data_IF_193625900639
#
_entry.id   IF_193625900639
#
_cell.length_a   1.000
_cell.length_b   1.000
_cell.length_c   1.000
_cell.angle_alpha   90.00
_cell.angle_beta   90.00
_cell.angle_gamma   90.00
#
_symmetry.space_group_name_H-M   'P 1'
#
loop_
_entity.id
_entity.type
_entity.pdbx_description
1 polymer ?
#
# COMPACT_ATOMS: atom_id res chain seq x y z
N UNK A 1 14.44 -1.07 0.91
CA UNK A 1 13.88 -2.58 1.20
C UNK A 1 13.97 -2.81 2.97
N UNK A 2 14.17 -2.16 3.83
CA UNK A 2 14.34 -2.50 5.12
C UNK A 2 12.37 -2.63 5.55
N UNK A 3 11.91 -1.63 5.32
CA UNK A 3 10.62 -1.42 6.01
C UNK A 3 9.69 -2.42 5.92
N UNK A 4 9.75 -3.30 4.62
CA UNK A 4 8.67 -4.02 4.69
C UNK A 4 9.25 -5.19 5.59
N UNK A 5 10.20 -6.30 5.55
CA UNK A 5 10.54 -7.09 6.40
C UNK A 5 10.72 -6.61 7.76
N UNK A 6 10.52 -5.30 8.09
CA UNK A 6 10.21 -5.15 9.69
C UNK A 6 8.74 -5.10 9.74
N UNK A 7 7.60 -4.64 9.32
CA UNK A 7 6.49 -4.85 8.74
C UNK A 7 5.71 -6.58 8.98
N UNK A 8 6.68 -7.40 8.28
CA UNK A 8 6.25 -8.57 8.33
C UNK A 8 6.96 -9.21 9.81
N UNK A 9 7.43 -9.19 10.33
CA UNK A 9 8.10 -9.60 11.37
C UNK A 9 7.26 -8.76 12.75
N UNK A 10 7.33 -7.77 12.45
CA UNK A 10 6.11 -6.44 13.61
C UNK A 10 4.17 -7.55 13.89
N UNK A 11 4.04 -7.85 12.46
CA UNK A 11 2.42 -8.89 12.31
C UNK A 11 2.89 -10.06 12.91
N UNK A 12 4.15 -10.73 12.33
CA UNK A 12 4.50 -12.37 13.23
C UNK A 12 4.37 -11.97 14.63
N UNK A 13 5.18 -10.78 15.29
CA UNK A 13 5.41 -10.53 16.29
C UNK A 13 4.23 -10.60 17.08
N UNK A 14 3.26 -9.54 16.64
CA UNK A 14 1.92 -9.66 17.50
C UNK A 14 0.91 -10.27 17.31
N UNK A 15 1.13 -11.91 16.30
CA UNK A 15 0.19 -12.86 16.19
C UNK A 15 0.87 -13.37 17.23
N UNK A 16 2.12 -13.72 17.59
CA UNK A 16 2.72 -14.70 18.37
C UNK A 16 2.58 -14.20 19.70
N UNK A 17 2.31 -13.13 20.46
CA UNK A 17 1.95 -11.95 21.76
C UNK A 17 -0.03 -12.61 21.83
N UNK A 18 -0.65 -12.88 20.58
CA UNK A 18 -1.92 -13.23 20.62
C UNK A 18 -2.08 -14.77 21.00
N UNK A 19 -1.08 -15.67 20.54
CA UNK A 19 -0.89 -16.81 20.99
C UNK A 19 -0.61 -17.18 22.14
N UNK A 20 0.36 -16.64 22.56
CA UNK A 20 0.64 -16.33 23.92
C UNK A 20 -0.42 -16.14 24.82
N UNK A 21 -1.23 -15.06 24.72
CA UNK A 21 -2.31 -14.38 25.59
C UNK A 21 -3.17 -15.92 25.70
N UNK A 22 -3.32 -16.45 24.57
CA UNK A 22 -4.52 -17.81 24.45
C UNK A 22 -3.92 -18.41 25.22
N UNK A 23 -2.42 -19.02 25.09
CA UNK A 23 -2.04 -19.80 26.00
C UNK A 23 -2.28 -20.03 27.63
N UNK A 24 -2.08 -18.46 27.42
CA UNK A 24 -2.50 -18.05 28.78
C UNK A 24 -3.60 -17.96 30.05
N UNK A 25 -4.60 -17.83 28.75
CA UNK A 25 -6.10 -18.17 29.24
C UNK A 25 -6.46 -19.33 29.41
N UNK A 26 -5.66 -20.43 28.34
CA UNK A 26 -6.34 -21.81 28.98
C UNK A 26 -5.82 -22.49 29.72
N UNK A 27 -4.03 -21.87 30.48
CA UNK A 27 -3.65 -22.44 31.72
C UNK A 27 -4.69 -21.77 32.95
N UNK A 28 -4.90 -20.56 32.45
CA UNK A 28 -6.03 -20.17 33.83
C UNK A 28 -6.84 -20.89 33.79
N UNK A 29 -7.51 -21.20 32.80
CA UNK A 29 -8.71 -21.50 32.96
C UNK A 29 -8.17 -23.66 33.50
N UNK A 30 -7.42 -23.86 33.41
CA UNK A 30 -6.78 -25.22 33.87
C UNK A 30 -6.84 -25.06 35.16
N UNK A 31 -5.90 -23.85 35.82
CA UNK A 31 -5.81 -23.73 36.82
C UNK A 31 -6.90 -23.46 37.70
N UNK A 32 -7.86 -22.93 37.65
CA UNK A 32 -9.53 -22.62 38.32
C UNK A 32 -10.44 -23.79 38.11
N UNK A 33 -10.11 -24.80 37.24
CA UNK A 33 -10.93 -26.43 37.50
C UNK A 33 -10.15 -26.79 38.49
N UNK A 34 -8.77 -26.79 38.52
CA UNK A 34 -8.28 -27.43 39.72
C UNK A 34 -8.44 -26.91 41.40
N UNK A 35 -9.39 -25.88 41.35
CA UNK A 35 -9.26 -25.16 42.76
C UNK A 35 -8.32 -24.60 43.22
N UNK A 36 -7.50 -24.18 42.04
CA UNK A 36 -6.20 -23.67 42.96
C UNK A 36 -6.46 -21.58 42.69
N UNK A 37 -7.03 -21.25 42.44
CA UNK A 37 -7.58 -19.55 42.60
C UNK A 37 -9.35 -19.45 42.63
N UNK A 38 -9.24 -18.45 43.39
CA UNK A 38 -10.32 -18.17 43.90
C UNK A 38 -11.51 -17.51 42.31
N UNK A 39 -12.45 -17.15 42.97
CA UNK A 39 -13.30 -17.12 41.23
C UNK A 39 -13.10 -15.36 40.91
N UNK A 40 -12.99 -14.32 41.99
CA UNK A 40 -12.84 -13.20 42.05
C UNK A 40 -11.47 -13.14 41.11
N UNK A 41 -10.27 -13.54 41.64
CA UNK A 41 -8.51 -13.51 41.58
C UNK A 41 -9.22 -14.03 39.74
N UNK A 42 -9.96 -14.94 39.42
CA UNK A 42 -9.91 -15.49 38.19
C UNK A 42 -10.14 -14.41 36.83
N UNK A 43 -11.58 -13.69 37.62
CA UNK A 43 -12.30 -12.48 36.81
C UNK A 43 -11.27 -11.71 36.55
N UNK A 44 -10.90 -11.05 38.01
CA UNK A 44 -9.30 -10.07 37.40
C UNK A 44 -8.60 -10.00 36.37
N UNK A 45 -8.32 -11.50 37.05
CA UNK A 45 -7.05 -11.68 35.59
C UNK A 45 -7.40 -11.76 34.04
N UNK A 46 -8.68 -12.49 33.87
CA UNK A 46 -9.19 -12.83 32.27
C UNK A 46 -9.44 -11.58 32.04
N UNK A 47 -10.09 -10.87 32.87
CA UNK A 47 -10.78 -9.23 32.26
C UNK A 47 -9.21 -8.72 31.54
N UNK A 48 -7.90 -8.68 32.47
CA UNK A 48 -6.70 -7.97 31.89
C UNK A 48 -6.37 -8.82 30.65
N UNK A 49 -6.45 -9.99 30.64
CA UNK A 49 -5.89 -11.04 29.08
C UNK A 49 -6.39 -10.88 28.00
N UNK A 50 -7.92 -10.61 28.57
CA UNK A 50 -8.92 -10.02 27.34
C UNK A 50 -8.58 -8.28 26.82
N UNK A 51 -8.84 -7.66 27.82
CA UNK A 51 -8.02 -6.48 27.10
C UNK A 51 -6.78 -6.23 26.21
N UNK A 52 -5.67 -7.25 26.56
CA UNK A 52 -4.67 -6.96 25.73
C UNK A 52 -4.57 -7.64 24.59
N UNK A 53 -5.54 -9.14 24.68
CA UNK A 53 -6.26 -9.25 23.37
C UNK A 53 -6.47 -8.37 22.28
N UNK A 54 -7.33 -7.53 22.78
CA UNK A 54 -8.21 -6.60 21.99
C UNK A 54 -7.22 -5.60 21.60
N UNK A 55 -6.27 -5.16 22.59
CA UNK A 55 -5.12 -4.04 22.15
C UNK A 55 -4.55 -4.70 21.02
N UNK A 56 -3.83 -5.66 21.26
CA UNK A 56 -3.51 -6.44 19.48
C UNK A 56 -4.12 -6.61 18.92
N UNK A 57 -5.49 -6.90 19.00
CA UNK A 57 -6.05 -7.18 17.68
C UNK A 57 -6.21 -6.01 16.74
N UNK A 58 -6.36 -4.93 17.61
CA UNK A 58 -6.75 -3.59 17.39
C UNK A 58 -5.18 -3.05 16.19
N UNK A 59 -4.64 -3.03 16.86
CA UNK A 59 -3.14 -2.72 16.20
C UNK A 59 -2.76 -3.59 14.94
N UNK A 60 -3.33 -4.84 14.96
CA UNK A 60 -3.45 -5.94 13.48
C UNK A 60 -4.04 -5.03 12.63
N UNK A 61 -5.58 -4.93 13.32
CA UNK A 61 -6.45 -4.24 12.39
C UNK A 61 -5.92 -2.89 11.98
N UNK A 62 -5.63 -1.98 12.39
CA UNK A 62 -4.75 -0.52 12.11
C UNK A 62 -3.67 -0.52 10.89
N UNK A 63 -2.85 -1.56 10.75
CA UNK A 63 -2.07 -1.95 10.09
C UNK A 63 -2.47 -2.26 8.91
N UNK A 64 -3.39 -2.99 8.93
CA UNK A 64 -3.81 -3.59 7.21
C UNK A 64 -4.67 -2.75 7.25
N UNK A 65 -5.64 -2.15 7.19
CA UNK A 65 -6.17 -0.42 7.09
C UNK A 65 -5.22 0.43 6.71
N UNK A 66 -3.72 0.80 7.14
CA UNK A 66 -2.97 1.01 6.74
C UNK A 66 -2.27 0.92 5.75
N UNK A 67 -2.05 -0.85 5.50
CA UNK A 67 -1.28 -0.99 4.17
C UNK A 67 -2.46 -1.26 3.06
N UNK A 68 -3.53 -1.08 3.14
CA UNK A 68 -3.81 -1.76 2.03
C UNK A 68 -4.47 0.19 1.66
N UNK A 69 -4.51 1.42 1.92
CA UNK A 69 -4.57 2.98 1.38
C UNK A 69 -3.48 3.23 0.61
N UNK A 70 -2.10 2.80 1.16
CA UNK A 70 -1.23 3.16 -0.33
C UNK A 70 -1.53 2.29 -1.30
N UNK A 71 -1.56 0.99 -1.61
CA UNK A 71 -1.76 -0.16 -2.25
C UNK A 71 -2.74 0.31 -3.77
N UNK A 72 -4.11 0.77 -2.93
CA UNK A 72 -5.16 0.71 -3.72
C UNK A 72 -4.86 2.33 -4.34
N UNK A 73 -4.29 3.33 -3.65
CA UNK A 73 -3.90 4.62 -4.29
C UNK A 73 -2.57 4.31 -4.97
N UNK A 74 -1.65 3.87 -5.18
CA UNK A 74 -1.20 2.81 -6.08
C UNK A 74 -1.84 2.55 -7.20
N UNK A 75 -2.70 1.40 -7.14
CA UNK A 75 -2.90 0.94 -8.26
C UNK A 75 -3.76 2.14 -9.09
N UNK A 76 -4.61 3.15 -8.27
CA UNK A 76 -5.67 4.02 -9.23
C UNK A 76 -4.60 4.91 -9.48
N UNK A 77 -3.41 5.30 -9.42
CA UNK A 77 -2.12 5.99 -9.78
C UNK A 77 -1.75 5.81 -11.24
N UNK A 78 -1.71 4.14 -11.37
CA UNK A 78 -1.33 3.38 -12.89
C UNK A 78 -2.12 3.51 -13.35
N UNK A 79 -3.31 3.06 -12.93
CA UNK A 79 -4.96 2.94 -13.91
C UNK A 79 -4.82 4.45 -14.73
N UNK A 80 -5.03 5.79 -13.71
CA UNK A 80 -5.24 7.18 -14.41
C UNK A 80 -3.85 7.48 -15.39
N UNK A 81 -2.67 6.84 -15.39
CA UNK A 81 -1.37 6.98 -16.26
C UNK A 81 -1.59 6.44 -17.49
N UNK A 82 -2.02 5.14 -17.13
CA UNK A 82 -2.33 4.13 -18.31
C UNK A 82 -3.46 5.31 -19.21
N UNK A 83 -4.96 5.72 -18.84
CA UNK A 83 -6.03 6.42 -19.27
C UNK A 83 -5.17 7.89 -19.52
N UNK A 84 -4.03 8.47 -19.18
CA UNK A 84 -3.57 9.79 -19.73
C UNK A 84 -2.66 9.23 -21.04
N UNK A 85 -2.52 8.24 -21.52
CA UNK A 85 -2.00 8.00 -23.07
C UNK A 85 -3.18 8.05 -23.89
N UNK A 86 -3.91 7.35 -23.56
CA UNK A 86 -5.58 7.16 -24.08
C UNK A 86 -5.78 8.65 -24.82
N UNK A 87 -6.32 9.17 -23.37
CA UNK A 87 -6.43 10.69 -23.66
C UNK A 87 -5.39 11.93 -24.72
N UNK A 88 -4.41 11.26 -24.63
CA UNK A 88 -3.11 11.89 -24.90
C UNK A 88 -3.73 12.07 -26.60
N UNK A 89 -3.95 10.59 -26.99
CA UNK A 89 -4.18 10.14 -28.40
C UNK A 89 -4.72 10.52 -28.88
N UNK A 90 -5.98 10.70 -28.02
CA UNK A 90 -7.26 11.32 -28.79
C UNK A 90 -7.12 12.71 -29.02
N UNK A 91 -8.62 13.00 -30.38
CA UNK A 91 -8.27 14.66 -30.22
C UNK A 91 -9.75 14.97 -29.41
N UNK A 92 -9.92 14.92 -28.30
CA UNK A 92 -10.75 14.93 -27.45
C UNK A 92 -10.19 16.10 -26.26
N UNK A 93 -10.36 17.49 -26.91
CA UNK A 93 -9.67 18.61 -26.10
C UNK A 93 -10.35 18.92 -24.77
N UNK A 94 -11.72 18.75 -24.54
CA UNK A 94 -12.16 18.63 -23.58
C UNK A 94 -11.58 17.29 -22.60
N UNK A 95 -11.80 16.17 -22.81
CA UNK A 95 -11.12 15.41 -22.22
C UNK A 95 -9.67 15.30 -21.82
N UNK A 96 -8.50 16.09 -22.46
CA UNK A 96 -7.34 16.64 -21.88
C UNK A 96 -7.54 17.62 -20.84
N UNK A 97 -8.09 18.57 -20.89
CA UNK A 97 -8.62 19.43 -20.12
C UNK A 97 -8.76 19.01 -19.10
N UNK A 98 -9.74 18.35 -19.11
CA UNK A 98 -10.51 17.96 -17.52
C UNK A 98 -9.41 16.74 -16.92
N UNK A 99 -8.67 16.18 -18.18
CA UNK A 99 -7.65 15.21 -17.38
C UNK A 99 -6.65 16.41 -16.67
N UNK A 100 -6.03 17.37 -17.28
CA UNK A 100 -4.35 18.04 -16.74
C UNK A 100 -5.60 19.07 -15.41
N UNK A 101 -6.97 19.23 -15.71
CA UNK A 101 -7.74 19.93 -14.00
C UNK A 101 -7.26 18.77 -12.70
N UNK A 102 -7.20 17.63 -12.95
CA UNK A 102 -7.35 16.48 -12.03
C UNK A 102 -6.11 16.14 -11.69
N UNK A 103 -4.61 16.43 -12.27
CA UNK A 103 -3.47 15.80 -12.15
C UNK A 103 -2.79 17.03 -11.38
N UNK A 104 -2.99 18.74 -12.03
CA UNK A 104 -2.49 19.98 -11.44
C UNK A 104 -3.15 21.10 -10.71
N UNK A 105 -2.42 22.20 -10.51
CA UNK A 105 -3.03 22.78 -10.42
C UNK A 105 -2.67 24.58 -10.97
N UNK A 106 -2.88 25.57 -10.53
CA UNK A 106 -2.16 26.51 -11.28
C UNK A 106 -1.88 26.87 -12.93
N UNK A 107 -3.13 26.37 -13.94
CA UNK A 107 -2.28 26.43 -15.12
C UNK A 107 -2.40 27.87 -15.65
N UNK A 108 -1.01 27.76 -16.40
CA UNK A 108 -0.46 29.09 -16.35
C UNK A 108 -0.21 28.85 -17.66
N UNK A 109 -0.68 29.95 -18.90
CA UNK A 109 -0.13 30.17 -20.22
C UNK A 109 0.11 31.15 -19.93
N UNK A 110 1.73 31.20 -20.80
CA UNK A 110 2.83 31.92 -20.93
C UNK A 110 3.79 31.70 -22.65
N UNK A 111 3.70 32.56 -23.67
CA UNK A 111 4.90 32.30 -24.90
C UNK A 111 4.00 30.74 -25.72
N UNK A 112 2.60 30.59 -25.63
CA UNK A 112 2.33 29.30 -26.53
C UNK A 112 2.91 28.30 -25.31
N UNK A 113 2.99 27.78 -24.46
CA UNK A 113 3.33 27.00 -23.32
C UNK A 113 2.15 26.96 -22.25
N UNK A 114 2.19 25.69 -21.64
CA UNK A 114 1.11 25.60 -20.83
C UNK A 114 2.09 25.26 -19.62
N UNK A 115 2.17 25.93 -18.43
CA UNK A 115 3.04 25.46 -16.91
C UNK A 115 1.74 24.78 -15.83
N UNK A 116 2.23 24.15 -15.36
CA UNK A 116 1.41 23.53 -14.60
C UNK A 116 1.92 23.18 -13.04
N UNK A 117 1.50 23.23 -12.49
CA UNK A 117 2.13 22.91 -10.97
C UNK A 117 1.32 21.23 -10.70
N UNK A 118 2.11 20.30 -11.34
CA UNK A 118 1.53 18.95 -10.65
C UNK A 118 1.71 18.77 -9.92
N UNK A 119 0.19 17.93 -9.02
CA UNK A 119 0.43 17.57 -7.59
C UNK A 119 1.32 16.00 -7.45
N UNK A 120 1.99 15.75 -6.35
CA UNK A 120 2.23 14.41 -5.72
C UNK A 120 1.08 13.82 -6.26
N UNK A 121 1.09 12.44 -6.84
CA UNK A 121 2.45 12.04 -7.36
C UNK A 121 2.97 12.25 -8.64
N UNK A 122 1.99 12.93 -9.60
CA UNK A 122 2.24 13.44 -11.14
C UNK A 122 3.80 13.81 -11.13
N UNK A 123 4.09 15.08 -9.71
CA UNK A 123 5.48 15.61 -9.97
C UNK A 123 6.59 14.35 -10.30
N UNK A 124 6.24 13.27 -9.82
CA UNK A 124 7.65 12.54 -9.56
C UNK A 124 7.67 11.71 -11.35
N UNK A 125 6.36 11.69 -12.20
CA UNK A 125 6.63 11.56 -13.23
C UNK A 125 7.22 12.32 -14.24
N UNK A 126 6.61 14.22 -13.65
CA UNK A 126 7.20 15.12 -14.73
C UNK A 126 8.71 15.14 -14.62
N UNK A 127 9.21 15.46 -13.64
CA UNK A 127 10.75 14.94 -13.18
C UNK A 127 11.17 13.89 -13.97
N UNK A 128 10.83 12.42 -14.16
CA UNK A 128 11.00 11.72 -14.95
C UNK A 128 11.81 11.39 -16.48
N UNK A 129 13.02 11.58 -16.44
CA UNK A 129 13.42 11.69 -18.00
C UNK A 129 12.88 10.97 -19.12
N UNK A 130 12.23 11.17 -20.06
CA UNK A 130 11.11 10.60 -21.20
C UNK A 130 12.38 9.26 -21.48
N UNK A 131 13.60 10.11 -22.09
CA UNK A 131 14.85 8.96 -22.45
C UNK A 131 14.80 7.45 -21.74
N UNK A 132 14.72 7.72 -20.32
CA UNK A 132 14.99 6.57 -19.22
C UNK A 132 13.80 5.32 -19.00
N UNK A 133 12.26 6.25 -19.74
CA UNK A 133 11.40 5.60 -20.66
C UNK A 133 11.29 4.90 -21.68
N UNK A 134 12.16 5.12 -22.60
CA UNK A 134 12.19 4.74 -24.07
C UNK A 134 13.18 3.52 -24.32
N UNK A 135 14.07 2.96 -22.91
CA UNK A 135 14.56 1.53 -22.49
C UNK A 135 13.63 0.43 -22.56
N UNK A 136 12.60 0.83 -22.28
CA UNK A 136 11.57 -0.08 -21.47
C UNK A 136 10.99 -0.79 -23.20
N UNK A 137 11.32 -2.42 -23.20
CA UNK A 137 10.97 -2.75 -24.42
C UNK A 137 9.43 -2.26 -24.64
N UNK A 138 9.28 -1.71 -25.96
CA UNK A 138 7.64 -1.82 -26.96
C UNK A 138 6.64 -2.87 -26.40
N UNK A 139 6.16 -2.39 -25.22
CA UNK A 139 5.26 -3.01 -25.37
C UNK A 139 3.80 -2.80 -26.16
N UNK A 140 3.51 -3.87 -26.97
CA UNK A 140 3.20 -3.58 -28.30
C UNK A 140 1.79 -2.99 -27.96
N UNK A 141 1.84 -2.18 -29.50
CA UNK A 141 0.33 -2.29 -29.39
C UNK A 141 -0.76 -3.02 -29.60
N UNK A 142 -2.16 -2.93 -28.61
CA UNK A 142 -3.21 -3.81 -28.51
C UNK A 142 -2.77 -5.26 -28.08
N UNK A 143 -3.55 -5.06 -26.67
CA UNK A 143 -3.39 -6.61 -26.01
C UNK A 143 -3.22 -5.99 -24.12
N UNK A 144 -4.59 -6.04 -23.95
CA UNK A 144 -4.97 -6.37 -22.29
C UNK A 144 -3.44 -5.88 -21.06
N UNK A 145 -4.06 -4.23 -20.64
CA UNK A 145 -3.27 -4.27 -19.64
C UNK A 145 -3.40 -4.57 -18.38
N UNK A 146 -4.17 -5.72 -18.10
CA UNK A 146 -4.54 -6.73 -17.03
C UNK A 146 -3.77 -7.53 -16.57
N UNK A 147 -2.66 -7.90 -17.66
CA UNK A 147 -1.98 -9.07 -17.34
C UNK A 147 -1.10 -8.88 -15.60
N UNK A 148 -0.31 -7.56 -15.99
CA UNK A 148 0.00 -7.03 -14.58
C UNK A 148 -0.40 -7.22 -13.08
N UNK A 149 -1.54 -6.96 -13.48
CA UNK A 149 -2.84 -6.84 -12.11
C UNK A 149 -2.48 -8.36 -11.41
N UNK A 150 -2.19 -9.43 -12.39
CA UNK A 150 -2.62 -10.93 -11.70
C UNK A 150 -1.32 -11.35 -11.04
N UNK A 151 0.20 -10.75 -11.53
CA UNK A 151 1.40 -11.28 -11.25
C UNK A 151 1.62 -10.76 -9.99
N UNK A 152 1.28 -9.35 -9.75
CA UNK A 152 1.23 -8.74 -8.43
C UNK A 152 1.16 -9.30 -7.22
N UNK A 153 0.19 -9.99 -7.54
CA UNK A 153 -0.96 -10.84 -6.14
C UNK A 153 -0.30 -12.28 -6.10
N UNK A 154 0.63 -12.75 -7.31
CA UNK A 154 1.39 -14.29 -6.80
C UNK A 154 2.62 -14.24 -6.93
N UNK A 155 3.82 -12.93 -6.90
CA UNK A 155 5.01 -13.29 -6.11
C UNK A 155 5.43 -12.00 -5.90
N UNK A 156 5.97 -12.39 -4.60
CA UNK A 156 6.42 -10.96 -3.57
C UNK A 156 8.06 -10.74 -3.83
N UNK A 157 8.09 -11.06 -4.82
CA UNK A 157 10.38 -11.03 -5.45
C UNK A 157 10.51 -10.40 -6.61
N UNK A 158 9.98 -9.38 -6.51
CA UNK A 158 10.45 -8.01 -7.55
C UNK A 158 11.10 -7.36 -7.09
N UNK A 159 12.56 -7.38 -7.26
CA UNK A 159 13.85 -6.24 -7.14
C UNK A 159 13.60 -5.17 -8.22
N UNK A 160 13.12 -4.17 -7.99
CA UNK A 160 13.35 -2.88 -9.17
C UNK A 160 15.09 -2.77 -8.55
N UNK A 161 15.97 -3.34 -9.57
CA UNK A 161 17.43 -2.79 -9.49
C UNK A 161 17.49 -1.39 -9.80
N UNK A 162 17.34 -0.42 -9.25
CA UNK A 162 17.41 0.77 -9.95
C UNK A 162 18.87 1.28 -10.39
N UNK A 163 19.30 0.87 -12.23
CA UNK A 163 20.32 1.65 -12.77
C UNK A 163 21.06 2.74 -12.35
N UNK A 164 21.81 2.56 -11.44
CA UNK A 164 22.50 4.22 -11.50
C UNK A 164 23.88 3.88 -12.27
N UNK A 165 23.50 4.55 -13.85
CA UNK A 165 24.78 4.79 -14.69
C UNK A 165 25.40 6.37 -14.29
N UNK A 166 26.41 6.62 -13.70
CA UNK A 166 27.11 7.66 -13.39
C UNK A 166 28.09 7.91 -14.74
N UNK A 167 28.06 8.88 -15.59
CA UNK A 167 28.71 9.39 -16.01
C UNK A 167 28.44 10.33 -17.11
#
# INVERSE_FOLDING_TARGET
ASSFHSDALFVQNLKNQIKSVEETLDRLLDAHLDSTITSEEYIGKKQKLLNQKIDFSEKLKAFERKGNRWLELSRQFILDSNQAIIIASEENLEAKRDFLKKIGSNPRLASRSLLLDFKNPWAILSETSVASLCDAPHFGENGDSIFWLRDLESNQNYCFQRAVSCR
#
